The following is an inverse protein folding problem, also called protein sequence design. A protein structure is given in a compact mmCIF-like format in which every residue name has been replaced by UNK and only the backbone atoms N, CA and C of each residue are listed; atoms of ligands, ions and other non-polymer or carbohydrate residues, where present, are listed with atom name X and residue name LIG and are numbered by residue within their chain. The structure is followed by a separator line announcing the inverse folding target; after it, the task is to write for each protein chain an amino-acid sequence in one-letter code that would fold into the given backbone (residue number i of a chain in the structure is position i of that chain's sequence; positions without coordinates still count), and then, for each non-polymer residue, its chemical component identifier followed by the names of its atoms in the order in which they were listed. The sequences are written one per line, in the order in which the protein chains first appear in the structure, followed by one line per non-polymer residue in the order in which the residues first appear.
data_IF_003286156016
#
_entry.id   IF_003286156016
#
_cell.length_a   1.000
_cell.length_b   1.000
_cell.length_c   1.000
_cell.angle_alpha   90.00
_cell.angle_beta   90.00
_cell.angle_gamma   90.00
#
_symmetry.space_group_name_H-M   'P 1'
#
loop_
_entity.id
_entity.type
_entity.pdbx_description
1 polymer ?
#
# COMPACT_ATOMS: atom_id res chain seq x y z
N UNK A 1 -9.20 -7.67 -2.08
CA UNK A 1 -8.53 -6.33 -3.24
C UNK A 1 -8.51 -5.81 -2.28
N UNK A 2 -7.78 -4.91 -2.21
CA UNK A 2 -6.90 -3.26 -2.05
C UNK A 2 -7.67 -2.66 -3.35
N UNK A 3 -8.24 -1.37 -3.53
CA UNK A 3 -8.34 -0.30 -4.35
C UNK A 3 -7.70 0.72 -3.94
N UNK A 4 -7.10 1.72 -4.50
CA UNK A 4 -6.44 2.74 -4.43
C UNK A 4 -6.36 3.67 -5.30
N UNK A 5 -6.92 5.25 -5.24
CA UNK A 5 -6.94 6.14 -6.31
C UNK A 5 -6.54 7.06 -5.78
N UNK A 6 -6.11 8.45 -6.25
CA UNK A 6 -5.61 10.02 -6.11
C UNK A 6 -7.20 10.41 -6.63
N UNK A 7 -7.82 11.06 -6.05
CA UNK A 7 -9.19 11.78 -6.50
C UNK A 7 -8.87 12.98 -7.18
N UNK A 8 -7.50 13.56 -7.00
CA UNK A 8 -6.97 14.23 -7.62
C UNK A 8 -6.03 14.48 -9.18
N UNK A 9 -5.53 15.25 -9.80
CA UNK A 9 -4.61 15.15 -10.64
C UNK A 9 -3.33 14.81 -10.03
N UNK A 10 -2.28 14.34 -10.40
CA UNK A 10 -0.50 14.21 -9.92
C UNK A 10 -0.27 14.96 -10.91
N UNK A 11 1.20 15.26 -10.76
CA UNK A 11 2.24 16.01 -11.94
C UNK A 11 3.13 14.81 -12.24
N UNK A 12 2.77 14.97 -13.60
CA UNK A 12 3.78 14.05 -14.46
C UNK A 12 5.46 13.68 -13.64
N UNK A 13 5.80 14.26 -13.21
CA UNK A 13 7.42 13.64 -12.76
C UNK A 13 7.43 12.94 -11.59
N UNK A 14 6.00 13.42 -10.63
CA UNK A 14 5.81 12.93 -9.36
C UNK A 14 5.30 11.46 -9.93
N UNK A 15 4.28 11.19 -10.90
CA UNK A 15 3.57 10.01 -11.11
C UNK A 15 4.63 9.22 -11.74
N UNK A 16 5.74 9.34 -12.62
CA UNK A 16 7.22 8.75 -13.21
C UNK A 16 7.66 8.37 -12.01
N UNK A 17 7.82 9.25 -10.87
CA UNK A 17 8.32 8.47 -9.81
C UNK A 17 7.82 7.42 -9.10
N UNK A 18 7.10 7.45 -9.23
CA UNK A 18 5.74 6.30 -8.30
C UNK A 18 5.74 5.13 -9.36
N UNK A 19 5.74 5.30 -10.62
CA UNK A 19 5.68 4.72 -11.52
C UNK A 19 7.15 3.52 -11.38
N UNK A 20 7.85 4.04 -11.22
CA UNK A 20 9.35 3.84 -11.31
C UNK A 20 9.38 2.79 -10.14
N UNK A 21 9.23 3.71 -8.83
CA UNK A 21 9.18 2.52 -7.51
C UNK A 21 7.94 1.44 -7.53
N UNK A 22 6.97 1.48 -7.96
CA UNK A 22 6.02 0.07 -7.77
C UNK A 22 6.33 -0.55 -8.87
N UNK A 23 7.49 -0.44 -10.13
CA UNK A 23 8.06 -1.51 -11.13
C UNK A 23 8.90 -2.16 -10.11
N UNK A 24 9.73 -1.39 -9.24
CA UNK A 24 10.98 -1.93 -8.30
C UNK A 24 10.24 -3.04 -7.46
N UNK A 25 9.52 -2.72 -6.73
CA UNK A 25 8.36 -3.34 -6.06
C UNK A 25 8.09 -4.41 -6.24
N UNK A 26 7.25 -4.67 -7.76
CA UNK A 26 6.42 -5.05 -8.39
C UNK A 26 7.50 -6.43 -8.89
N UNK A 27 8.82 -6.23 -9.35
CA UNK A 27 10.01 -7.34 -9.85
C UNK A 27 10.36 -8.06 -8.48
N UNK A 28 10.51 -7.31 -7.29
CA UNK A 28 10.94 -8.41 -6.31
C UNK A 28 10.26 -8.93 -5.33
N UNK A 29 8.72 -8.58 -5.58
CA UNK A 29 7.96 -9.21 -4.19
C UNK A 29 6.11 -9.39 -4.75
N UNK A 30 5.48 -8.52 -5.47
CA UNK A 30 4.55 -8.75 -5.74
C UNK A 30 4.26 -8.62 -7.44
N UNK A 31 4.05 -9.26 -7.45
CA UNK A 31 4.31 -9.76 -8.96
C UNK A 31 2.73 -9.20 -9.60
N UNK A 32 3.08 -8.08 -9.87
CA UNK A 32 2.03 -6.84 -10.59
C UNK A 32 0.95 -6.68 -9.77
N UNK A 33 1.53 -6.34 -8.62
CA UNK A 33 0.26 -6.10 -7.53
C UNK A 33 -0.31 -4.59 -7.47
N UNK A 34 0.88 -3.88 -7.72
CA UNK A 34 0.60 -2.61 -7.62
C UNK A 34 -0.07 -2.01 -9.63
N UNK A 35 -0.55 -2.07 -9.86
CA UNK A 35 -1.00 -2.02 -11.79
C UNK A 35 -0.99 -0.72 -11.94
N UNK A 36 0.22 0.56 -11.81
CA UNK A 36 -0.30 1.20 -13.16
C UNK A 36 0.59 0.35 -14.53
N UNK A 37 -0.16 0.73 -15.36
CA UNK A 37 0.37 0.27 -16.49
C UNK A 37 1.58 0.91 -17.13
N UNK A 38 3.17 0.50 -17.23
CA UNK A 38 3.95 0.95 -18.34
C UNK A 38 3.30 1.88 -19.36
N UNK A 39 3.92 3.18 -19.25
CA UNK A 39 3.67 4.39 -20.51
C UNK A 39 4.41 5.40 -20.25
N UNK A 40 4.18 6.25 -21.41
CA UNK A 40 4.53 7.55 -21.07
C UNK A 40 3.87 8.27 -20.63
N UNK A 41 4.09 9.21 -19.48
CA UNK A 41 3.42 9.96 -18.86
C UNK A 41 3.70 11.43 -19.07
N UNK A 42 3.00 11.84 -19.60
CA UNK A 42 3.10 13.53 -21.15
C UNK A 42 2.38 14.11 -20.22
N UNK A 43 1.61 14.13 -18.98
CA UNK A 43 1.17 15.01 -18.32
C UNK A 43 0.11 15.04 -16.78
N UNK A 44 -0.35 15.84 -16.31
CA UNK A 44 -1.11 15.10 -14.64
C UNK A 44 -2.01 14.54 -15.17
N UNK A 45 -2.19 13.36 -14.36
CA UNK A 45 -2.76 12.23 -14.69
C UNK A 45 -3.58 11.87 -13.02
N UNK A 46 -4.64 11.09 -12.97
CA UNK A 46 -5.18 10.20 -11.73
C UNK A 46 -4.46 8.75 -11.98
N UNK A 47 -4.09 8.30 -11.02
CA UNK A 47 -3.74 7.17 -10.34
C UNK A 47 -4.28 6.29 -9.60
N UNK A 48 -4.44 5.36 -10.09
CA UNK A 48 -5.33 4.16 -9.61
C UNK A 48 -4.72 2.91 -9.48
N UNK A 49 -4.64 1.94 -8.38
CA UNK A 49 -4.21 0.62 -8.53
C UNK A 49 -5.14 -0.63 -7.81
N UNK A 50 -4.78 -1.76 -7.97
CA UNK A 50 -5.67 -2.53 -6.89
C UNK A 50 -5.03 -3.56 -7.07
N UNK A 51 -4.64 -4.21 -5.48
CA UNK A 51 -3.60 -5.19 -5.24
C UNK A 51 -4.76 -6.22 -4.85
N UNK A 52 -4.40 -7.58 -4.84
CA UNK A 52 -4.89 -8.70 -4.10
C UNK A 52 -4.12 -9.04 -3.04
N UNK A 53 -5.10 -9.27 -2.39
CA UNK A 53 -4.00 -9.75 -0.48
C UNK A 53 -4.14 -11.27 -0.59
N UNK A 54 -3.19 -11.37 0.56
CA UNK A 54 -2.92 -12.80 0.55
C UNK A 54 -4.21 -13.38 0.91
N UNK A 55 -4.04 -15.09 0.50
CA UNK A 55 -5.64 -15.82 0.28
C UNK A 55 -4.73 -16.71 0.51
N UNK A 56 -5.38 -17.28 2.19
CA UNK A 56 -5.04 -18.71 2.41
C UNK A 56 -5.59 -19.27 1.42
N UNK A 57 -5.49 -21.02 2.25
CA UNK A 57 -5.96 -21.74 1.14
C UNK A 57 -7.35 -22.12 1.54
N UNK A 58 -8.09 -21.42 2.03
CA UNK A 58 -9.40 -21.57 2.21
C UNK A 58 -9.83 -22.49 3.75
N UNK A 59 -9.21 -22.52 4.69
CA UNK A 59 -9.44 -22.89 6.14
C UNK A 59 -8.89 -21.90 6.65
N UNK A 60 -9.33 -21.10 7.43
CA UNK A 60 -9.41 -19.91 8.03
C UNK A 60 -8.18 -20.13 9.19
N UNK A 61 -6.92 -19.28 8.84
CA UNK A 61 -5.92 -19.68 10.00
C UNK A 61 -5.34 -18.48 10.40
N UNK A 62 -5.27 -18.27 11.13
CA UNK A 62 -3.96 -17.37 12.18
C UNK A 62 -3.24 -16.53 11.08
N UNK A 63 -2.22 -17.76 10.65
CA UNK A 63 -1.30 -17.13 9.84
C UNK A 63 -1.51 -16.66 8.82
N UNK A 64 -2.72 -17.10 7.88
CA UNK A 64 -3.26 -16.33 6.80
C UNK A 64 -3.52 -14.96 7.11
N UNK A 65 -4.28 -14.30 8.35
CA UNK A 65 -4.73 -13.14 8.56
C UNK A 65 -3.82 -12.38 8.88
N UNK A 66 -2.43 -12.84 9.34
CA UNK A 66 -1.32 -12.54 9.74
C UNK A 66 -0.69 -11.96 8.23
N UNK A 67 -0.88 -12.62 7.16
CA UNK A 67 0.24 -12.57 5.92
C UNK A 67 -0.66 -11.38 5.60
N UNK A 68 -2.53 -11.70 5.39
CA UNK A 68 -3.16 -10.62 4.82
C UNK A 68 -3.17 -9.29 5.31
N UNK A 69 -3.15 -9.21 6.43
CA UNK A 69 -2.37 -7.97 6.85
C UNK A 69 -1.23 -7.27 6.69
N UNK A 70 -0.25 -8.22 6.78
CA UNK A 70 1.13 -7.77 6.19
C UNK A 70 1.04 -7.41 4.55
N UNK A 71 -0.10 -7.78 3.88
CA UNK A 71 0.00 -7.08 2.67
C UNK A 71 -0.72 -5.95 2.64
N UNK A 72 -1.58 -5.68 3.17
CA UNK A 72 -2.68 -4.19 3.41
C UNK A 72 -1.49 -3.27 4.26
N UNK A 73 -0.83 -3.51 5.27
CA UNK A 73 0.55 -2.90 5.94
C UNK A 73 0.70 -2.53 5.28
N UNK A 74 1.87 -2.91 4.41
CA UNK A 74 2.69 -2.31 3.23
C UNK A 74 1.93 -1.73 2.25
N UNK A 75 1.13 -1.80 1.57
CA UNK A 75 0.45 -1.15 1.07
C UNK A 75 0.14 0.66 1.69
N UNK A 76 -0.59 0.12 2.54
CA UNK A 76 -0.76 1.33 3.30
C UNK A 76 -0.06 2.72 3.48
N UNK A 77 1.17 1.59 3.96
CA UNK A 77 2.58 2.60 4.37
C UNK A 77 3.63 2.91 3.29
N UNK A 78 3.00 2.47 1.59
CA UNK A 78 3.93 2.48 0.62
C UNK A 78 2.46 3.82 0.22
N UNK A 79 1.55 3.77 0.54
CA UNK A 79 0.62 4.99 -0.37
C UNK A 79 0.92 6.26 0.84
N UNK A 80 1.14 6.15 2.15
CA UNK A 80 1.88 7.23 2.57
C UNK A 80 2.80 7.61 2.54
N UNK A 81 3.95 7.29 2.35
CA UNK A 81 4.99 7.24 1.56
C UNK A 81 5.26 8.52 0.96
N UNK A 82 3.89 8.05 -0.54
CA UNK A 82 4.11 8.62 -1.58
C UNK A 82 3.13 9.96 -1.43
N UNK A 83 2.21 9.98 -0.35
CA UNK A 83 1.68 11.09 0.35
C UNK A 83 2.09 11.79 0.73
N UNK A 84 2.86 11.99 1.27
CA UNK A 84 4.01 12.55 1.96
C UNK A 84 4.96 13.58 1.09
N UNK A 85 5.77 12.49 0.81
CA UNK A 85 6.67 12.81 -0.70
C UNK A 85 6.52 14.19 -1.48
N UNK A 86 5.62 13.69 -2.00
CA UNK A 86 4.40 14.14 -3.33
C UNK A 86 3.25 14.98 -3.22
N UNK A 87 3.14 15.10 -1.77
CA UNK A 87 2.09 15.79 -1.54
C UNK A 87 0.42 15.29 -2.49
N UNK A 88 0.13 14.13 -2.05
CA UNK A 88 -0.53 13.64 -2.60
C UNK A 88 -1.87 13.23 -1.70
N UNK A 89 -3.22 12.89 -2.10
CA UNK A 89 -4.03 12.05 -1.22
C UNK A 89 -4.26 10.94 -2.58
N UNK A 90 -4.94 9.95 -0.99
CA UNK A 90 -5.16 8.45 -1.82
C UNK A 90 -6.98 8.04 -1.15
N UNK A 91 -7.27 7.72 -2.18
CA UNK A 91 -8.72 7.01 -1.48
C UNK A 91 -8.18 5.48 -1.67
N UNK A 92 -8.93 4.79 -0.49
CA UNK A 92 -8.94 3.60 -0.57
C UNK A 92 -10.39 2.52 -0.56
N UNK A 93 -10.07 1.67 -1.24
CA UNK A 93 -11.81 0.81 -1.05
C UNK A 93 -10.70 -0.42 -0.60
N UNK A 94 -11.84 -1.52 0.15
CA UNK A 94 -11.84 -2.76 0.17
C UNK A 94 -12.44 -3.57 -0.07
N UNK A 95 -12.58 -4.69 -0.78
CA UNK A 95 -13.31 -5.34 -1.39
C UNK A 95 -14.55 -4.71 -1.76
N UNK A 96 -14.97 -3.50 -2.22
CA UNK A 96 -15.85 -2.87 -2.62
C UNK A 96 -16.50 -2.01 -2.04
N UNK A 97 -15.98 -1.93 -0.55
CA UNK A 97 -16.04 -1.29 0.53
C UNK A 97 -14.95 -0.03 0.54
N UNK A 98 -15.78 1.32 1.32
CA UNK A 98 -14.97 2.67 1.32
C UNK A 98 -14.43 2.18 2.95
N UNK A 99 -13.12 2.05 2.73
CA UNK A 99 -12.18 2.36 3.92
C UNK A 99 -11.36 3.97 4.34
N UNK A 100 -11.78 4.85 3.33
CA UNK A 100 -11.26 6.40 3.35
C UNK A 100 -10.09 6.16 3.07
N UNK A 101 -9.19 7.16 3.71
CA UNK A 101 -8.45 8.03 2.90
C UNK A 101 -6.63 8.05 3.30
N UNK A 102 -5.81 8.38 2.94
CA UNK A 102 -4.25 8.52 2.81
C UNK A 102 -4.34 10.63 2.60
N UNK A 103 -3.29 10.93 2.99
CA UNK A 103 -2.57 12.51 2.91
C UNK A 103 -1.59 12.20 3.72
N UNK A 104 -1.20 13.77 3.78
CA UNK A 104 0.27 14.17 3.40
C UNK A 104 0.47 14.05 5.46
N UNK A 105 -1.00 13.94 6.05
CA UNK A 105 -0.93 14.45 7.61
C UNK A 105 -0.83 12.98 8.29
N UNK A 106 -1.09 11.69 7.28
CA UNK A 106 -1.40 10.77 7.86
C UNK A 106 -2.85 9.80 7.43
N UNK A 107 -3.11 9.03 7.64
CA UNK A 107 -4.34 8.25 8.03
C UNK A 107 -5.35 8.62 7.50
N UNK A 108 -6.50 8.56 7.45
CA UNK A 108 -8.42 8.90 7.86
C UNK A 108 -8.52 8.23 9.18
N UNK A 109 -9.57 8.67 10.27
CA UNK A 109 -9.46 8.01 11.31
C UNK A 109 -10.48 6.49 11.16
N UNK A 110 -11.00 6.54 9.82
CA UNK A 110 -12.04 5.50 9.38
C UNK A 110 -11.24 4.72 9.07
N UNK A 111 -10.10 4.70 8.15
CA UNK A 111 -9.09 3.84 8.02
C UNK A 111 -8.14 3.48 9.08
N UNK A 112 -7.58 4.07 9.77
CA UNK A 112 -7.01 4.08 10.98
C UNK A 112 -7.54 2.65 11.31
N UNK A 113 -9.07 3.20 11.92
CA UNK A 113 -10.18 2.12 13.05
C UNK A 113 -9.80 0.95 11.78
N UNK A 114 -10.22 0.83 11.21
CA UNK A 114 -10.05 -0.61 9.90
C UNK A 114 -8.99 -1.33 10.07
N UNK A 115 -7.46 -0.60 10.14
CA UNK A 115 -6.42 -1.00 9.78
C UNK A 115 -6.42 -1.69 11.34
N UNK A 116 -6.84 -0.93 12.97
CA UNK A 116 -6.13 -1.49 13.93
C UNK A 116 -7.21 -2.35 14.51
N UNK A 117 -7.92 -2.74 14.43
CA UNK A 117 -9.11 -3.63 14.26
C UNK A 117 -8.82 -4.84 13.71
N UNK A 118 -8.00 -4.54 12.03
CA UNK A 118 -7.31 -6.15 11.75
C UNK A 118 -6.57 -6.00 11.90
N UNK A 119 -5.14 -5.50 12.45
CA UNK A 119 -4.28 -5.57 13.53
C UNK A 119 -4.34 -6.45 14.71
N UNK A 120 -5.13 -6.06 15.21
CA UNK A 120 -5.66 -6.88 16.50
C UNK A 120 -6.12 -7.89 16.77
N UNK A 121 -7.16 -8.70 15.41
CA UNK A 121 -7.08 -10.12 15.33
C UNK A 121 -6.35 -10.38 14.35
N UNK A 122 -5.22 -9.76 13.93
CA UNK A 122 -4.07 -10.84 13.38
C UNK A 122 -2.59 -10.91 14.37
N UNK A 123 -3.05 -10.20 15.60
CA UNK A 123 -2.11 -10.25 16.37
C UNK A 123 -0.77 -9.68 16.08
N UNK A 124 -1.09 -8.46 15.54
CA UNK A 124 -0.22 -7.65 15.39
C UNK A 124 -0.07 -6.37 16.30
N UNK A 125 1.34 -5.98 16.74
CA UNK A 125 0.96 -4.43 17.97
C UNK A 125 0.53 -3.85 17.13
N UNK A 126 0.38 -2.65 17.98
CA UNK A 126 0.10 -1.48 17.84
C UNK A 126 1.15 -0.37 16.51
N UNK A 127 0.87 0.49 15.72
CA UNK A 127 1.24 1.14 14.80
C UNK A 127 2.86 2.05 15.39
N UNK A 128 3.96 1.84 14.88
CA UNK A 128 4.70 2.72 15.82
C UNK A 128 5.49 3.41 14.54
N UNK A 129 5.96 4.85 15.04
CA UNK A 129 6.63 5.69 14.20
C UNK A 129 5.84 5.52 12.81
N UNK A 130 4.66 5.24 12.60
CA UNK A 130 4.33 5.47 10.76
C UNK A 130 4.50 4.30 10.04
N UNK A 131 4.51 2.97 11.37
CA UNK A 131 4.52 1.80 10.40
C UNK A 131 3.90 0.73 11.38
N UNK A 132 3.38 -0.34 10.91
CA UNK A 132 3.24 -1.53 11.51
C UNK A 132 4.33 -2.58 11.50
N UNK A 133 4.93 -3.31 12.63
CA UNK A 133 5.70 -4.09 12.64
C UNK A 133 6.02 -5.08 11.34
N UNK A 134 5.09 -5.41 10.91
CA UNK A 134 4.85 -6.90 9.76
C UNK A 134 5.76 -5.71 8.20
N UNK A 135 5.02 -4.49 7.74
CA UNK A 135 5.40 -3.73 7.11
C UNK A 135 6.96 -3.15 7.11
N UNK A 136 7.43 -2.91 8.09
CA UNK A 136 8.80 -3.08 8.54
C UNK A 136 9.73 -4.40 8.08
N UNK A 137 8.99 -5.24 9.00
CA UNK A 137 9.72 -7.00 8.14
C UNK A 137 9.80 -7.01 6.86
N UNK A 138 8.84 -6.49 5.86
CA UNK A 138 8.25 -6.61 4.29
C UNK A 138 9.58 -5.74 3.67
N UNK A 139 9.57 -4.27 4.46
CA UNK A 139 10.95 -3.41 3.97
C UNK A 139 12.25 -4.18 3.81
N UNK A 140 12.41 -4.97 4.97
CA UNK A 140 13.60 -5.25 5.29
C UNK A 140 13.93 -6.29 4.26
N UNK A 141 13.50 -7.49 4.21
CA UNK A 141 13.10 -8.46 3.42
C UNK A 141 13.67 -7.42 1.94
N UNK A 142 12.83 -6.46 1.36
CA UNK A 142 13.29 -6.41 0.29
C UNK A 142 14.70 -5.54 0.16
N UNK A 143 14.84 -4.47 1.29
CA UNK A 143 16.32 -4.18 0.93
C UNK A 143 17.58 -5.31 1.22
N UNK A 144 17.02 -6.33 1.67
CA UNK A 144 18.26 -7.36 1.78
C UNK A 144 18.27 -8.30 0.48
N UNK A 145 17.09 -8.28 0.06
CA UNK A 145 17.16 -8.81 -1.34
C UNK A 145 17.65 -8.49 -2.64
N UNK A 146 17.86 -6.89 -2.66
CA UNK A 146 18.13 -5.87 -3.74
C UNK A 146 19.03 -4.68 -3.20
N UNK A 147 20.55 -5.15 -2.71
CA UNK A 147 20.79 -3.71 -2.01
C UNK A 147 21.28 -2.85 -3.08
N UNK A 148 21.34 -1.69 -2.27
CA UNK A 148 21.71 -0.78 -3.71
C UNK A 148 20.74 0.20 -4.52
N UNK A 149 19.42 -0.19 -4.37
CA UNK A 149 18.06 -0.11 -4.70
C UNK A 149 17.39 1.11 -3.68
#
# INVERSE_FOLDING_TARGET
MIEYTTPGRVRAAHARIIQEEIGQIGRRWWLGALGLEPGVIDGPVVLSGSTPLFRGRGIPDPDDLFMAFGDAAFIVDTLEDWARRFTLKWHLRMNGDDWGAIDPTGLSRPLLDQMEKWARRAGVGPRDKGAWPVSAERREVLFRAYPGT
#
